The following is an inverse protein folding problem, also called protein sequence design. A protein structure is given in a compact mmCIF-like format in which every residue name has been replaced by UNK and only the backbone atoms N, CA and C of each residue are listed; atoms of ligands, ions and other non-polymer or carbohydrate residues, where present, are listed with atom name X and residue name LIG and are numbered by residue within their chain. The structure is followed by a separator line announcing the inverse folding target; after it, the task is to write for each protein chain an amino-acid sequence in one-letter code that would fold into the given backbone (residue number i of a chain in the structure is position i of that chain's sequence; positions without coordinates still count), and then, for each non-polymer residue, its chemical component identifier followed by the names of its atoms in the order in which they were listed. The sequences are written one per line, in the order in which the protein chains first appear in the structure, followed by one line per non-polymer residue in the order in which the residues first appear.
data_IF_375016702312
#
_entry.id   IF_375016702312
#
_cell.length_a   1.000
_cell.length_b   1.000
_cell.length_c   1.000
_cell.angle_alpha   90.00
_cell.angle_beta   90.00
_cell.angle_gamma   90.00
#
_symmetry.space_group_name_H-M   'P 1'
#
loop_
_entity.id
_entity.type
_entity.pdbx_description
1 polymer ?
#
# COMPACT_ATOMS: atom_id res chain seq x y z
N UNK A 1 9.42 -1.25 -8.21
CA UNK A 1 9.83 -1.18 -6.34
C UNK A 1 10.76 -2.01 -6.04
N UNK A 2 11.68 -2.89 -6.55
CA UNK A 2 12.62 -3.43 -6.38
C UNK A 2 13.82 -2.29 -5.97
N UNK A 3 14.26 -1.68 -7.43
CA UNK A 3 15.04 -0.24 -6.74
C UNK A 3 14.66 0.31 -5.77
N UNK A 4 13.56 0.84 -5.11
CA UNK A 4 13.36 1.35 -3.84
C UNK A 4 13.88 0.53 -2.45
N UNK A 5 13.74 -0.74 -2.84
CA UNK A 5 13.70 -1.48 -1.68
C UNK A 5 15.15 -2.00 -1.15
N UNK A 6 15.92 -1.89 -2.37
CA UNK A 6 17.43 -1.90 -2.67
C UNK A 6 18.23 -0.85 -1.45
N UNK A 7 17.27 0.07 -1.75
CA UNK A 7 17.87 1.66 -1.54
C UNK A 7 17.11 1.38 0.07
N UNK A 8 16.72 0.90 0.60
CA UNK A 8 15.92 0.98 2.00
C UNK A 8 14.97 2.26 2.02
N UNK A 9 14.17 2.03 0.94
CA UNK A 9 13.24 3.56 0.94
C UNK A 9 12.16 2.78 1.08
N UNK A 10 11.14 3.86 1.88
CA UNK A 10 9.88 2.71 1.79
C UNK A 10 8.81 4.09 0.95
N UNK A 11 8.15 3.73 0.67
CA UNK A 11 7.20 4.67 -0.60
C UNK A 11 6.29 4.81 0.60
N UNK A 12 5.44 4.13 1.36
CA UNK A 12 4.32 4.21 2.05
C UNK A 12 2.64 4.92 1.51
N UNK A 13 2.56 4.88 0.26
CA UNK A 13 1.71 5.60 -0.63
C UNK A 13 1.67 5.20 -1.87
N UNK A 14 2.33 3.95 -1.99
CA UNK A 14 2.35 3.21 -3.21
C UNK A 14 0.31 2.66 -3.97
N UNK A 15 0.03 4.08 -4.68
CA UNK A 15 -1.05 3.15 -5.66
C UNK A 15 -1.44 3.72 -7.02
N UNK A 16 -2.30 3.97 -7.29
CA UNK A 16 -2.64 4.03 -8.60
C UNK A 16 -2.24 5.94 -9.49
N UNK A 17 -2.98 6.47 -8.52
CA UNK A 17 -2.98 8.03 -8.40
C UNK A 17 -0.99 8.33 -8.36
N UNK A 18 -0.16 7.92 -7.85
CA UNK A 18 1.34 8.26 -7.54
C UNK A 18 2.08 6.96 -8.85
N UNK A 19 1.41 6.88 -9.87
CA UNK A 19 2.31 6.17 -11.00
C UNK A 19 1.68 7.35 -11.84
N UNK A 20 3.03 7.58 -12.91
CA UNK A 20 3.06 8.92 -13.57
C UNK A 20 3.17 8.18 -15.26
N UNK A 21 2.63 8.25 -16.03
CA UNK A 21 2.57 7.33 -17.56
C UNK A 21 2.98 8.59 -18.29
N UNK A 22 4.36 8.08 -19.38
CA UNK A 22 4.61 8.66 -20.13
C UNK A 22 5.39 8.10 -21.28
N UNK A 23 5.10 8.59 -22.53
CA UNK A 23 5.86 7.82 -23.25
C UNK A 23 6.19 6.40 -23.29
N UNK A 24 4.99 5.93 -22.47
CA UNK A 24 4.80 4.21 -22.73
C UNK A 24 5.68 3.91 -21.36
N UNK A 25 6.01 4.63 -20.87
CA UNK A 25 6.88 4.60 -19.51
C UNK A 25 5.75 4.84 -17.99
N UNK A 26 5.95 3.98 -17.06
CA UNK A 26 5.61 4.45 -16.07
C UNK A 26 6.46 4.64 -15.06
N UNK A 27 6.30 5.58 -14.29
CA UNK A 27 7.11 6.00 -13.60
C UNK A 27 6.24 5.84 -11.77
N UNK A 28 6.80 5.62 -11.16
CA UNK A 28 6.33 5.81 -9.20
C UNK A 28 6.86 7.53 -8.69
N UNK A 29 5.79 8.14 -8.28
CA UNK A 29 6.19 9.63 -8.18
C UNK A 29 5.16 9.75 -6.77
N UNK A 30 5.37 10.67 -6.15
CA UNK A 30 5.02 11.44 -4.67
C UNK A 30 5.99 10.56 -3.24
N UNK A 31 6.75 11.09 -3.38
CA UNK A 31 8.00 10.76 -2.44
C UNK A 31 7.24 11.69 -0.82
N UNK A 32 6.21 11.94 -0.40
CA UNK A 32 6.04 13.14 0.58
C UNK A 32 5.95 12.29 1.65
N UNK A 33 5.59 11.01 1.78
CA UNK A 33 5.43 10.15 2.74
C UNK A 33 6.81 9.14 2.56
N UNK A 34 7.41 9.00 2.30
CA UNK A 34 8.43 8.30 1.58
C UNK A 34 9.73 8.25 2.71
N UNK A 35 10.53 7.48 3.36
CA UNK A 35 11.26 7.61 4.31
C UNK A 35 12.40 6.42 3.91
N UNK A 36 13.43 6.54 4.00
CA UNK A 36 14.73 5.66 4.18
C UNK A 36 14.85 5.20 5.72
N UNK A 37 14.99 3.46 5.67
CA UNK A 37 15.06 3.05 6.80
C UNK A 37 16.19 2.66 7.22
N UNK A 38 16.59 2.41 8.75
CA UNK A 38 17.71 1.96 9.00
C UNK A 38 17.58 0.21 8.32
N UNK A 39 18.29 -0.36 8.22
CA UNK A 39 18.72 -2.01 7.70
C UNK A 39 18.11 -2.86 8.48
N UNK A 40 18.85 -2.53 9.95
CA UNK A 40 18.34 -3.15 11.29
C UNK A 40 17.17 -2.84 11.84
N UNK A 41 16.07 -1.68 11.39
CA UNK A 41 15.20 -1.63 12.16
C UNK A 41 13.93 -1.25 11.64
N UNK A 42 12.87 -1.84 12.15
CA UNK A 42 11.48 -1.33 11.59
C UNK A 42 11.29 0.36 11.87
N UNK A 43 10.52 0.69 10.82
CA UNK A 43 10.64 2.36 10.89
C UNK A 43 8.93 2.13 11.70
N UNK A 44 8.92 2.80 12.57
CA UNK A 44 7.64 3.01 13.60
C UNK A 44 7.15 4.56 13.51
N UNK A 45 6.46 4.70 13.08
CA UNK A 45 6.15 6.43 13.16
C UNK A 45 5.00 6.42 14.30
N UNK A 46 4.95 8.06 15.02
CA UNK A 46 3.73 8.08 15.17
C UNK A 46 2.45 8.45 14.11
N UNK A 47 0.81 8.22 14.26
CA UNK A 47 -0.19 8.15 13.30
C UNK A 47 0.25 9.40 12.68
N UNK A 48 -0.12 9.27 11.38
CA UNK A 48 -0.06 10.52 10.28
C UNK A 48 -1.36 10.30 10.04
N UNK A 49 -2.65 11.19 10.40
CA UNK A 49 -4.16 11.00 10.09
C UNK A 49 -4.24 11.16 8.31
N UNK A 50 -3.62 11.37 7.53
CA UNK A 50 -3.83 11.40 6.16
C UNK A 50 -3.42 10.26 5.14
N UNK A 51 -2.71 9.13 6.07
CA UNK A 51 -2.48 7.83 5.46
C UNK A 51 -3.39 7.19 4.94
N UNK A 52 -3.16 6.73 3.43
CA UNK A 52 -3.39 6.44 2.19
C UNK A 52 -4.00 4.91 2.86
N UNK A 53 -4.78 4.56 3.90
CA UNK A 53 -5.12 3.67 4.53
C UNK A 53 -6.52 1.94 3.84
N UNK A 54 -6.62 2.45 2.43
CA UNK A 54 -7.20 1.39 1.88
C UNK A 54 -6.27 1.06 0.89
N UNK A 55 -4.89 1.20 0.95
CA UNK A 55 -3.36 0.43 -0.01
C UNK A 55 -2.72 0.17 1.66
N UNK A 56 -2.91 0.74 2.49
CA UNK A 56 -2.12 0.04 3.55
C UNK A 56 -2.30 -1.36 4.05
N UNK A 57 -1.21 -1.99 4.65
CA UNK A 57 -1.40 -3.59 4.71
C UNK A 57 -1.25 -4.09 6.45
N UNK A 58 -2.05 -4.54 6.76
CA UNK A 58 -2.64 -5.27 8.41
C UNK A 58 -2.15 -4.65 9.37
N UNK A 59 -0.04 -4.64 9.23
CA UNK A 59 0.38 -4.25 10.27
C UNK A 59 0.59 -2.56 10.55
N UNK A 60 0.09 -2.06 10.03
CA UNK A 60 0.15 -0.39 9.51
C UNK A 60 -0.89 0.15 9.81
N UNK A 61 -2.01 -0.74 9.80
CA UNK A 61 -3.69 -0.53 10.48
C UNK A 61 -4.03 -1.14 11.44
N UNK A 62 -2.98 -1.87 12.08
CA UNK A 62 -3.28 -2.43 13.53
C UNK A 62 -1.87 -2.74 14.25
N UNK A 63 -1.93 -1.35 14.80
CA UNK A 63 -0.72 -0.83 15.59
C UNK A 63 0.04 -2.35 16.76
N UNK A 64 0.84 -3.09 16.33
CA UNK A 64 1.34 -4.20 17.42
C UNK A 64 1.93 -3.45 19.16
N UNK A 65 2.10 -2.29 18.94
CA UNK A 65 2.87 -0.86 19.86
C UNK A 65 1.55 -0.17 20.22
N UNK A 66 1.26 0.20 21.02
CA UNK A 66 0.42 1.04 21.19
C UNK A 66 -0.36 2.16 19.99
N UNK A 67 -0.15 2.89 19.38
CA UNK A 67 -0.55 3.79 18.65
C UNK A 67 0.34 3.68 17.41
N UNK A 68 1.79 3.16 17.56
CA UNK A 68 2.66 3.71 16.39
C UNK A 68 2.74 2.55 15.58
N UNK A 69 2.76 2.91 13.61
CA UNK A 69 2.10 2.21 12.99
C UNK A 69 3.37 1.43 12.67
N UNK A 70 3.46 0.33 11.69
CA UNK A 70 4.91 -0.19 11.85
C UNK A 70 4.05 -0.31 10.08
N UNK A 71 5.85 0.56 9.37
CA UNK A 71 5.86 0.19 7.95
C UNK A 71 6.92 -0.41 7.45
N UNK A 72 7.07 -1.58 6.26
CA UNK A 72 8.52 -2.41 6.16
C UNK A 72 8.19 -2.20 4.45
N UNK A 73 9.19 -2.80 3.77
CA UNK A 73 9.03 -3.59 2.69
C UNK A 73 8.30 -4.24 2.31
N UNK A 74 7.59 -5.12 2.79
CA UNK A 74 6.92 -5.77 2.69
C UNK A 74 5.28 -5.51 2.76
N UNK A 75 5.32 -3.97 3.39
CA UNK A 75 4.16 -3.42 3.45
C UNK A 75 3.55 -2.71 2.24
N UNK A 76 4.92 -2.19 1.78
CA UNK A 76 4.93 -1.48 0.16
C UNK A 76 4.86 -2.70 -0.88
N UNK A 77 4.97 -4.26 -0.80
CA UNK A 77 4.09 -4.91 -1.32
C UNK A 77 2.92 -4.97 -1.01
N UNK A 78 2.44 -4.91 -0.20
CA UNK A 78 0.72 -5.08 -0.20
C UNK A 78 0.16 -4.53 -0.80
N UNK A 79 0.73 -2.86 -0.84
CA UNK A 79 0.40 -1.77 -1.46
C UNK A 79 0.34 -2.20 -2.77
N UNK A 80 1.66 -2.52 -3.70
CA UNK A 80 1.78 -2.92 -4.75
C UNK A 80 0.51 -4.19 -5.39
N UNK A 81 0.20 -4.78 -4.43
CA UNK A 81 -0.95 -6.04 -4.91
C UNK A 81 -1.99 -5.21 -4.71
N UNK A 82 -2.32 -4.08 -4.01
CA UNK A 82 -3.49 -2.76 -4.53
C UNK A 82 -3.70 -2.32 -5.29
N UNK A 83 -2.49 -2.10 -5.90
CA UNK A 83 -1.99 -1.42 -6.88
C UNK A 83 -2.54 -2.10 -8.33
N UNK A 84 -2.04 -3.22 -8.18
CA UNK A 84 -1.97 -3.92 -9.18
C UNK A 84 -4.19 -4.63 -9.55
N UNK A 85 -4.53 -4.17 -8.31
CA UNK A 85 -6.35 -4.48 -8.54
C UNK A 85 -6.51 -3.71 -9.03
N UNK A 86 -6.05 -2.26 -8.98
CA UNK A 86 -6.55 -0.77 -9.06
C UNK A 86 -6.75 -0.87 -10.78
N UNK A 87 -5.23 -1.52 -11.34
CA UNK A 87 -5.26 -1.19 -12.82
C UNK A 87 -6.40 -2.33 -13.82
N UNK A 88 -6.40 -3.37 -12.79
CA UNK A 88 -7.39 -4.33 -13.44
C UNK A 88 -9.21 -3.93 -13.19
N UNK A 89 -9.71 -3.12 -12.47
CA UNK A 89 -10.56 -2.11 -12.55
C UNK A 89 -10.49 -1.36 -12.89
N UNK A 90 -9.73 -0.61 -14.02
CA UNK A 90 -10.12 0.59 -14.41
C UNK A 90 -9.25 1.80 -13.39
N UNK A 91 -8.66 1.78 -12.43
CA UNK A 91 -8.67 2.85 -11.60
C UNK A 91 -9.94 3.01 -10.32
N UNK A 92 -10.59 2.18 -10.65
CA UNK A 92 -11.73 1.93 -9.00
C UNK A 92 -10.71 2.39 -7.97
N UNK A 93 -11.40 2.51 -6.89
CA UNK A 93 -11.57 3.04 -5.56
C UNK A 93 -11.44 1.30 -4.66
N UNK A 94 -10.26 0.99 -3.99
CA UNK A 94 -10.20 -0.36 -3.40
C UNK A 94 -11.50 -0.46 -1.94
N UNK A 95 -11.89 -0.92 -1.67
CA UNK A 95 -13.04 -1.23 -0.32
C UNK A 95 -13.48 0.04 -0.62
N UNK A 96 -14.55 0.36 -1.30
CA UNK A 96 -14.99 2.13 -1.92
C UNK A 96 -16.09 2.56 -0.30
N UNK A 97 -16.86 1.21 -0.59
CA UNK A 97 -18.40 1.01 0.18
C UNK A 97 -17.62 0.88 2.36
N UNK A 98 -16.25 0.50 2.55
CA UNK A 98 -16.00 0.53 3.58
C UNK A 98 -15.28 1.91 4.42
N UNK A 99 -15.90 2.12 5.63
CA UNK A 99 -14.91 2.99 5.83
C UNK A 99 -13.83 2.36 6.64
N UNK A 100 -12.20 3.23 7.12
CA UNK A 100 -11.09 2.76 8.03
C UNK A 100 -11.44 1.38 8.52
N UNK A 101 -12.48 1.77 9.80
CA UNK A 101 -12.96 0.34 10.55
C UNK A 101 -13.48 -0.75 10.03
N UNK A 102 -13.71 -0.42 8.81
CA UNK A 102 -14.62 -1.31 8.02
C UNK A 102 -13.32 -2.08 7.12
N UNK A 103 -12.68 -1.41 6.72
CA UNK A 103 -11.24 -2.20 6.14
C UNK A 103 -10.70 -2.74 6.80
N UNK A 104 -9.95 -2.18 8.15
CA UNK A 104 -9.42 -2.77 9.12
C UNK A 104 -10.36 -4.49 9.42
N UNK A 105 -11.66 -4.40 9.66
CA UNK A 105 -12.43 -5.59 10.11
C UNK A 105 -12.26 -6.76 9.35
N UNK A 106 -12.57 -6.35 7.80
CA UNK A 106 -12.72 -7.01 6.84
C UNK A 106 -11.12 -7.63 6.32
N UNK A 107 -9.81 -7.27 6.55
CA UNK A 107 -8.91 -7.58 6.46
C UNK A 107 -8.23 -9.09 7.24
N UNK A 108 -8.80 -8.57 8.86
CA UNK A 108 -8.46 -8.86 9.71
C UNK A 108 -9.57 -10.37 9.92
N UNK A 109 -10.80 -10.18 9.17
CA UNK A 109 -11.42 -11.49 8.54
C UNK A 109 -10.82 -12.48 7.36
N UNK A 110 -9.70 -12.05 7.33
CA UNK A 110 -8.73 -12.75 6.61
C UNK A 110 -9.52 -12.75 5.32
N UNK A 111 -10.51 -11.38 4.52
CA UNK A 111 -10.88 -11.17 3.52
C UNK A 111 -10.58 -10.23 2.65
N UNK A 112 -10.14 -10.21 1.48
CA UNK A 112 -9.64 -9.43 0.27
C UNK A 112 -10.31 -8.91 -0.47
N UNK A 113 -10.02 -8.04 -1.38
CA UNK A 113 -10.70 -7.85 -2.58
C UNK A 113 -11.03 -8.99 -3.40
N UNK A 114 -12.01 -8.71 -4.37
CA UNK A 114 -12.07 -9.94 -4.92
C UNK A 114 -11.09 -9.84 -6.42
N UNK A 115 -10.87 -10.92 -6.97
CA UNK A 115 -10.03 -10.91 -8.51
C UNK A 115 -11.03 -9.66 -9.32
N UNK A 116 -10.41 -9.00 -10.16
CA UNK A 116 -11.10 -7.89 -11.18
C UNK A 116 -11.57 -9.30 -12.18
N UNK A 117 -12.54 -9.24 -13.14
CA UNK A 117 -13.04 -9.81 -14.15
C UNK A 117 -11.81 -10.09 -14.98
N UNK A 118 -11.05 -8.87 -15.53
CA UNK A 118 -10.10 -8.92 -16.78
C UNK A 118 -8.84 -9.90 -16.02
N UNK A 119 -8.71 -9.90 -14.55
CA UNK A 119 -7.45 -10.45 -14.18
C UNK A 119 -7.22 -12.24 -14.66
N UNK A 120 -6.18 -12.33 -15.18
CA UNK A 120 -5.48 -13.90 -15.53
C UNK A 120 -5.57 -14.83 -14.34
N UNK A 121 -5.81 -15.75 -13.95
CA UNK A 121 -5.55 -16.69 -12.97
C UNK A 121 -4.14 -16.78 -12.54
N UNK A 122 -2.90 -16.35 -13.63
CA UNK A 122 -1.89 -16.09 -13.15
C UNK A 122 -1.27 -14.94 -13.57
N UNK A 123 -0.67 -14.03 -12.54
CA UNK A 123 0.01 -12.92 -13.60
C UNK A 123 1.74 -13.31 -13.53
#
# INVERSE_FOLDING_TARGET
MIYLSQHHILHRDLAAKNCLLGNEILKVSDFGLSREMDPNYEYISEANPFLPFRWLPLEALVPAIGQYKTFTVKGDVWSFGVLIWEMFEMGASPYDNLTFEGVKSFLLAKQRLNRPEHCPRKL
#
